data_IF_896248387316
#
_entry.id   IF_896248387316
#
_cell.length_a   1.000
_cell.length_b   1.000
_cell.length_c   1.000
_cell.angle_alpha   90.00
_cell.angle_beta   90.00
_cell.angle_gamma   90.00
#
_symmetry.space_group_name_H-M   'P 1'
#
loop_
_entity.id
_entity.type
_entity.pdbx_description
1 polymer ?
#
# COMPACT_ATOMS: atom_id res chain seq x y z
N UNK A 1 -18.17 -5.35 11.87
CA UNK A 1 -17.86 -3.84 10.57
C UNK A 1 -17.41 -4.09 9.28
N UNK A 2 -18.21 -4.76 8.34
CA UNK A 2 -17.38 -4.77 6.86
C UNK A 2 -16.53 -3.50 6.76
N UNK A 3 -15.97 -3.45 6.67
CA UNK A 3 -14.44 -2.42 5.93
C UNK A 3 -15.01 -2.37 4.22
N UNK A 4 -14.98 -0.83 3.95
CA UNK A 4 -14.79 -0.66 2.18
C UNK A 4 -13.57 0.64 2.01
N UNK A 5 -13.07 0.46 0.74
CA UNK A 5 -11.96 1.14 0.22
C UNK A 5 -12.01 3.24 0.94
N UNK A 6 -13.21 3.34 0.89
CA UNK A 6 -13.30 4.75 1.35
C UNK A 6 -12.92 4.83 2.76
N UNK A 7 -13.38 3.91 3.73
CA UNK A 7 -13.10 4.46 5.21
C UNK A 7 -11.65 4.11 5.34
N UNK A 8 -11.39 2.87 4.55
CA UNK A 8 -10.08 2.18 5.23
C UNK A 8 -9.00 3.18 4.36
N UNK A 9 -8.57 3.99 3.22
CA UNK A 9 -8.16 5.34 2.54
C UNK A 9 -8.40 6.15 3.64
N UNK A 10 -8.97 7.00 4.12
CA UNK A 10 -9.74 7.84 4.97
C UNK A 10 -8.21 7.45 6.12
N UNK A 11 -8.51 6.47 6.95
CA UNK A 11 -8.10 6.28 8.22
C UNK A 11 -5.79 5.65 7.57
N UNK A 12 -6.07 4.92 6.66
CA UNK A 12 -4.63 4.72 5.86
C UNK A 12 -4.06 6.53 6.26
N UNK A 13 -4.69 7.23 5.01
CA UNK A 13 -3.70 8.10 5.12
C UNK A 13 -3.45 9.24 6.20
N UNK A 14 -4.65 9.42 7.12
CA UNK A 14 -4.34 9.98 8.59
C UNK A 14 -3.15 9.18 9.42
N UNK A 15 -2.50 7.83 9.37
CA UNK A 15 -1.55 6.85 9.65
C UNK A 15 -0.19 7.59 8.97
N UNK A 16 -0.49 7.30 7.67
CA UNK A 16 0.71 7.53 6.63
C UNK A 16 0.66 9.21 6.96
N UNK A 17 0.45 10.35 7.10
CA UNK A 17 0.43 11.51 7.59
C UNK A 17 1.21 11.62 8.87
N UNK A 18 1.20 10.96 9.58
CA UNK A 18 1.57 10.37 10.69
C UNK A 18 3.24 10.14 10.78
N UNK A 19 3.07 8.92 9.86
CA UNK A 19 4.53 8.45 9.44
C UNK A 19 5.39 9.67 8.63
N UNK A 20 5.09 10.42 8.15
CA UNK A 20 5.29 11.21 7.36
C UNK A 20 6.35 12.78 7.64
N UNK A 21 5.14 13.08 9.25
CA UNK A 21 6.06 13.91 10.00
C UNK A 21 7.36 13.26 11.33
N UNK A 22 6.93 12.10 11.34
CA UNK A 22 8.64 11.55 12.05
C UNK A 22 9.64 11.20 10.83
N UNK A 23 9.43 11.21 9.57
CA UNK A 23 10.00 10.75 8.81
C UNK A 23 11.08 12.73 8.80
N UNK A 24 10.15 13.65 8.46
CA UNK A 24 10.85 14.90 8.32
C UNK A 24 11.12 15.50 9.72
N UNK A 25 11.27 15.10 10.67
CA UNK A 25 11.65 15.91 11.89
C UNK A 25 12.55 14.37 12.72
N UNK A 26 12.91 13.61 12.29
CA UNK A 26 14.00 12.74 12.88
C UNK A 26 15.22 12.42 11.78
N UNK A 27 14.56 12.84 10.10
CA UNK A 27 16.13 11.95 9.06
C UNK A 27 16.20 13.38 8.32
N UNK A 28 15.65 14.75 8.49
CA UNK A 28 15.07 15.92 7.72
C UNK A 28 15.82 15.91 6.60
N UNK A 29 14.97 14.31 5.58
CA UNK A 29 14.79 13.81 4.45
C UNK A 29 13.13 14.76 3.94
N UNK A 30 13.25 14.54 2.77
CA UNK A 30 12.01 14.78 2.04
C UNK A 30 11.24 13.67 1.75
N UNK A 31 10.00 13.36 2.07
CA UNK A 31 9.34 12.59 2.17
C UNK A 31 7.64 13.44 1.40
N UNK A 32 7.17 12.37 0.46
CA UNK A 32 5.84 13.01 0.30
C UNK A 32 5.23 11.27 0.10
N UNK A 33 3.63 11.54 0.09
CA UNK A 33 2.97 10.78 -0.41
C UNK A 33 1.88 10.84 -1.46
N UNK A 34 1.83 10.01 -2.37
CA UNK A 34 1.24 9.86 -3.46
C UNK A 34 0.27 8.49 -3.32
N UNK A 35 -0.97 9.49 -3.93
CA UNK A 35 -2.40 8.13 -4.08
C UNK A 35 -2.41 7.98 -5.55
N UNK A 36 -3.11 6.48 -5.32
CA UNK A 36 -3.20 6.31 -7.07
C UNK A 36 -2.51 6.23 -8.32
N UNK A 37 -1.11 6.04 -7.63
CA UNK A 37 0.47 5.92 -8.33
C UNK A 37 0.35 5.23 -8.90
N UNK A 38 0.83 5.51 -10.32
CA UNK A 38 0.71 4.66 -11.54
C UNK A 38 2.14 3.84 -11.57
N UNK A 39 2.53 2.40 -11.73
CA UNK A 39 3.37 2.30 -11.87
C UNK A 39 3.20 1.07 -13.47
N UNK A 40 4.76 0.56 -14.31
CA UNK A 40 4.60 0.66 -14.97
C UNK A 40 3.96 0.49 -16.30
N UNK A 41 4.18 2.00 -16.73
CA UNK A 41 3.41 2.85 -17.62
C UNK A 41 2.06 2.83 -17.09
N UNK A 42 1.53 2.54 -16.44
CA UNK A 42 0.28 2.68 -15.55
C UNK A 42 -0.63 1.44 -15.94
N UNK A 43 -0.01 -0.06 -16.10
CA UNK A 43 -0.09 -1.05 -16.12
C UNK A 43 -0.78 -1.95 -14.87
N UNK A 44 -0.40 -1.03 -13.77
CA UNK A 44 -0.65 -1.23 -11.95
C UNK A 44 -1.13 0.34 -11.84
N UNK A 45 -1.51 0.20 -10.66
CA UNK A 45 -1.56 1.82 -9.69
C UNK A 45 -2.00 0.80 -8.68
N UNK A 46 -0.77 1.53 -7.43
CA UNK A 46 -0.90 1.21 -6.25
C UNK A 46 -1.92 2.60 -5.32
N UNK A 47 -2.76 1.83 -4.39
CA UNK A 47 -3.24 3.34 -3.59
C UNK A 47 -2.57 4.46 -2.91
N UNK A 48 -1.42 4.07 -2.18
CA UNK A 48 -0.56 4.58 -1.68
C UNK A 48 0.79 4.49 -2.15
N UNK A 49 1.51 5.53 -1.73
CA UNK A 49 3.16 5.55 -1.70
C UNK A 49 4.01 6.69 -0.60
N UNK A 50 4.32 6.29 -0.38
CA UNK A 50 5.56 6.95 0.52
C UNK A 50 6.52 7.15 0.06
N UNK A 51 7.30 8.23 -0.61
CA UNK A 51 8.76 7.99 -1.34
C UNK A 51 9.37 9.20 -0.72
N UNK A 52 10.93 8.53 -0.29
CA UNK A 52 11.92 9.07 0.37
C UNK A 52 12.86 8.30 -0.65
N UNK A 53 14.27 8.08 0.69
CA UNK A 53 15.31 7.06 -0.05
C UNK A 53 14.74 5.85 -0.42
N UNK A 54 13.31 5.30 0.30
CA UNK A 54 12.88 4.37 -0.07
C UNK A 54 11.75 4.83 -0.48
N UNK A 55 10.84 3.46 -1.50
CA UNK A 55 9.79 3.86 -2.29
C UNK A 55 8.62 2.53 -1.22
N UNK A 56 8.21 3.05 -0.44
CA UNK A 56 7.12 2.12 0.07
C UNK A 56 5.74 2.25 -0.10
N UNK A 57 5.30 1.02 -1.19
CA UNK A 57 3.81 0.88 -1.74
C UNK A 57 2.51 0.47 -0.76
N UNK A 58 1.57 0.81 -0.39
CA UNK A 58 0.04 0.47 0.39
C UNK A 58 -0.43 -0.18 -0.74
N UNK A 59 -0.88 -1.63 -0.71
CA UNK A 59 -2.55 -2.04 -1.38
C UNK A 59 -3.30 -1.92 -0.84
N UNK A 60 -5.01 -1.59 -1.14
CA UNK A 60 -6.10 -2.06 -0.29
C UNK A 60 -6.72 -2.82 -0.65
N UNK A 61 -7.02 -4.39 0.07
CA UNK A 61 -7.80 -5.21 -0.31
C UNK A 61 -9.44 -5.31 0.73
N UNK A 62 -10.33 -4.11 0.65
CA UNK A 62 -11.36 -4.09 1.54
C UNK A 62 -12.64 -5.50 1.45
N UNK A 63 -13.22 -5.65 2.92
CA UNK A 63 -13.73 -6.83 3.01
C UNK A 63 -14.79 -6.79 1.26
N UNK A 64 -15.08 -6.30 0.80
CA UNK A 64 -15.73 -6.20 -0.86
C UNK A 64 -14.89 -6.64 -1.91
N UNK A 65 -13.67 -6.53 -1.78
CA UNK A 65 -12.68 -6.86 -2.98
C UNK A 65 -12.71 -8.39 -3.09
N UNK A 66 -11.94 -8.81 -4.32
CA UNK A 66 -11.35 -10.34 -4.61
C UNK A 66 -10.29 -10.36 -4.29
N UNK A 67 -9.36 -11.12 -3.99
CA UNK A 67 -7.92 -11.06 -4.34
C UNK A 67 -7.17 -11.86 -5.80
N UNK A 68 -8.04 -11.51 -6.69
CA UNK A 68 -8.05 -12.38 -7.91
C UNK A 68 -6.97 -11.81 -8.49
N UNK A 69 -6.34 -10.09 -8.69
CA UNK A 69 -5.67 -9.52 -8.91
C UNK A 69 -4.65 -9.20 -8.47
N UNK A 70 -4.05 -9.51 -6.84
CA UNK A 70 -2.95 -9.75 -6.57
C UNK A 70 -1.92 -10.18 -6.66
N UNK A 71 -2.22 -11.01 -7.40
CA UNK A 71 -0.63 -11.62 -7.81
C UNK A 71 -0.12 -11.18 -8.63
N UNK A 72 -0.64 -10.19 -10.03
CA UNK A 72 -0.35 -9.79 -11.18
C UNK A 72 0.27 -8.27 -10.21
N UNK A 73 -0.65 -7.71 -9.16
CA UNK A 73 -0.38 -7.05 -8.95
C UNK A 73 1.14 -6.65 -8.12
N UNK A 74 1.05 -7.70 -7.60
CA UNK A 74 2.45 -8.33 -6.83
C UNK A 74 3.48 -8.41 -7.82
N UNK A 75 3.12 -8.74 -8.90
CA UNK A 75 4.86 -8.53 -9.92
C UNK A 75 5.45 -7.29 -10.48
N UNK A 76 3.67 -6.61 -10.28
CA UNK A 76 4.05 -4.84 -10.79
C UNK A 76 4.72 -4.32 -9.96
N UNK A 77 4.31 -4.63 -8.58
CA UNK A 77 4.88 -3.95 -7.29
C UNK A 77 6.14 -3.97 -6.70
N UNK A 78 6.50 -5.23 -6.82
CA UNK A 78 7.75 -6.19 -6.63
C UNK A 78 9.10 -5.36 -7.21
N UNK A 79 8.75 -5.24 -8.75
CA UNK A 79 9.61 -4.49 -9.80
C UNK A 79 10.27 -2.85 -9.46
N UNK A 80 9.14 -2.39 -8.44
CA UNK A 80 9.29 -0.60 -8.70
C UNK A 80 9.06 -0.27 -7.08
N UNK A 81 8.57 -0.78 -5.67
CA UNK A 81 8.85 -0.63 -4.30
C UNK A 81 10.01 -1.12 -3.67
N UNK A 82 10.74 -0.82 -2.77
CA UNK A 82 11.48 -1.43 -1.58
C UNK A 82 10.84 -1.79 -0.82
N UNK A 83 9.59 -1.27 -0.37
CA UNK A 83 8.85 -2.36 0.59
C UNK A 83 7.78 -1.76 0.59
N UNK A 84 6.73 -3.17 0.44
CA UNK A 84 5.01 -2.83 0.59
C UNK A 84 4.57 -3.44 1.28
N UNK A 85 3.06 -2.99 1.61
CA UNK A 85 2.13 -3.38 2.44
C UNK A 85 0.82 -3.28 2.31
N UNK A 86 0.25 -4.82 2.14
CA UNK A 86 -1.22 -5.14 1.61
C UNK A 86 -2.19 -4.95 3.16
N UNK A 87 -2.70 -3.66 2.78
CA UNK A 87 -4.09 -3.50 3.85
C UNK A 87 -5.29 -4.21 3.38
N UNK A 88 -5.64 -5.16 4.45
CA UNK A 88 -6.97 -5.95 4.16
C UNK A 88 -7.81 -5.98 5.09
N UNK A 89 -9.44 -5.88 4.51
CA UNK A 89 -10.16 -6.18 5.27
C UNK A 89 -10.32 -7.85 5.80
N UNK A 90 -10.65 -7.90 7.50
CA UNK A 90 -10.39 -9.23 7.99
C UNK A 90 -10.72 -10.31 7.39
N UNK A 91 -11.92 -10.24 6.27
CA UNK A 91 -11.87 -11.60 5.58
C UNK A 91 -10.33 -12.25 4.66
N UNK A 92 -10.18 -11.54 4.19
CA UNK A 92 -9.08 -11.46 3.47
C UNK A 92 -7.54 -11.93 4.34
N UNK A 93 -7.37 -11.84 5.35
CA UNK A 93 -6.12 -11.81 6.22
C UNK A 93 -5.21 -13.48 6.15
N UNK A 94 -6.34 -14.47 5.77
CA UNK A 94 -5.50 -15.85 6.02
C UNK A 94 -4.97 -15.78 4.74
N UNK A 95 -6.22 -16.01 3.30
CA UNK A 95 -5.79 -15.57 1.98
C UNK A 95 -4.92 -15.36 1.99
N UNK A 96 -4.87 -13.42 1.90
CA UNK A 96 -3.56 -12.96 1.52
C UNK A 96 -2.47 -13.49 1.95
N UNK A 97 -2.17 -13.56 3.58
CA UNK A 97 -0.80 -14.16 4.18
C UNK A 97 -0.73 -15.27 3.14
N UNK A 98 -1.38 -16.32 2.38
CA UNK A 98 -0.70 -17.52 1.60
C UNK A 98 -0.68 -16.69 0.18
N UNK A 99 -0.30 -15.59 -0.38
CA UNK A 99 -0.30 -15.23 -1.64
C UNK A 99 0.88 -14.47 -1.22
N UNK A 100 0.72 -13.01 -0.28
CA UNK A 100 2.01 -12.38 -0.46
C UNK A 100 3.57 -12.77 0.07
N UNK A 101 4.54 -12.44 -0.41
CA UNK A 101 5.53 -12.84 0.16
C UNK A 101 5.98 -12.44 2.04
N UNK A 102 6.69 -13.19 2.66
CA UNK A 102 7.16 -12.57 3.92
C UNK A 102 7.99 -10.77 3.54
N UNK A 103 8.49 -10.59 2.66
CA UNK A 103 9.47 -9.05 2.67
C UNK A 103 8.28 -8.07 2.50
N UNK A 104 6.77 -8.60 1.86
CA UNK A 104 5.77 -7.59 2.26
C UNK A 104 5.04 -7.11 3.34
#
# INVERSE_FOLDING_TARGET
MTTNDKIIRKVLRSVLEEELKEYKKEKNLPAEIFEEFGVSHGTARIDFAIINSVMHGYEIKSDKDTLDRLPDQMREYNAVFDKMTLVVGRHHLYEALAIIPEWW
#
